data_IF_783302175525
#
_entry.id   IF_783302175525
#
_cell.length_a   1.000
_cell.length_b   1.000
_cell.length_c   1.000
_cell.angle_alpha   90.00
_cell.angle_beta   90.00
_cell.angle_gamma   90.00
#
_symmetry.space_group_name_H-M   'P 1'
#
loop_
_entity.id
_entity.type
_entity.pdbx_description
1 polymer ?
#
# COMPACT_ATOMS: atom_id res chain seq x y z
N UNK A 1 -15.20 -1.50 -22.36
CA UNK A 1 -15.70 0.01 -21.44
C UNK A 1 -14.93 -0.56 -19.90
N UNK A 2 -14.13 -0.41 -19.38
CA UNK A 2 -13.27 -0.50 -18.09
C UNK A 2 -14.44 -0.41 -17.09
N UNK A 3 -15.49 -1.15 -16.07
CA UNK A 3 -16.07 -0.94 -15.22
C UNK A 3 -15.88 -0.69 -13.87
N UNK A 4 -14.90 -0.74 -13.43
CA UNK A 4 -14.25 -0.59 -12.35
C UNK A 4 -13.19 -0.02 -12.13
N UNK A 5 -13.20 1.96 -12.12
CA UNK A 5 -12.37 2.60 -11.71
C UNK A 5 -11.75 2.76 -10.62
N UNK A 6 -10.34 2.31 -10.31
CA UNK A 6 -10.34 2.71 -8.62
C UNK A 6 -10.16 4.37 -8.24
N UNK A 7 -10.75 5.05 -7.23
CA UNK A 7 -10.81 6.34 -7.19
C UNK A 7 -10.61 6.67 -5.26
N UNK A 8 -9.36 6.96 -5.32
CA UNK A 8 -9.37 7.77 -3.96
C UNK A 8 -9.30 9.19 -3.75
N UNK A 9 -10.18 9.62 -2.41
CA UNK A 9 -10.26 11.20 -2.97
C UNK A 9 -9.55 11.43 -1.64
N UNK A 10 -9.05 12.62 -1.16
CA UNK A 10 -8.40 13.34 0.23
C UNK A 10 -9.72 14.70 0.32
N UNK A 11 -10.45 14.80 1.15
CA UNK A 11 -10.99 15.88 1.93
C UNK A 11 -10.28 16.81 2.98
N UNK A 12 -9.81 17.84 3.02
CA UNK A 12 -9.06 18.88 3.69
C UNK A 12 -9.94 18.27 5.08
N UNK A 13 -10.75 18.07 5.50
CA UNK A 13 -11.25 17.72 7.21
C UNK A 13 -11.31 16.27 7.11
N UNK A 14 -10.67 15.28 6.43
CA UNK A 14 -11.11 13.73 6.83
C UNK A 14 -9.58 13.48 8.42
N UNK A 15 -10.59 13.15 9.19
CA UNK A 15 -9.76 12.27 10.08
C UNK A 15 -10.11 10.96 10.08
N UNK A 16 -9.15 10.39 9.88
CA UNK A 16 -8.67 8.90 9.73
C UNK A 16 -8.50 8.36 11.13
N UNK A 17 -9.95 7.54 11.34
CA UNK A 17 -9.66 6.66 12.83
C UNK A 17 -9.79 5.38 12.73
N UNK A 18 -8.34 5.34 13.17
CA UNK A 18 -8.28 3.75 13.24
C UNK A 18 -7.78 3.33 14.97
N UNK A 19 -7.85 2.17 15.26
CA UNK A 19 -7.13 1.43 16.35
C UNK A 19 -5.85 0.99 16.33
N UNK A 20 -5.65 0.73 15.52
CA UNK A 20 -4.39 0.24 14.62
C UNK A 20 -2.96 1.25 14.82
N UNK A 21 -1.73 0.30 14.54
CA UNK A 21 -0.80 0.68 14.42
C UNK A 21 -0.28 1.60 13.29
N UNK A 22 0.55 2.22 13.02
CA UNK A 22 0.23 2.83 11.93
C UNK A 22 1.26 1.86 10.62
N UNK A 23 2.13 1.17 11.50
CA UNK A 23 2.57 0.10 10.09
C UNK A 23 0.99 -0.80 9.73
N UNK A 24 0.78 -1.38 10.89
CA UNK A 24 -0.28 -2.50 10.64
C UNK A 24 -1.66 -1.75 9.64
N UNK A 25 -1.80 -0.71 9.80
CA UNK A 25 -3.03 0.26 8.95
C UNK A 25 -2.29 0.19 7.47
N UNK A 26 -0.90 0.15 7.13
CA UNK A 26 -0.22 0.12 5.81
C UNK A 26 -0.40 -0.93 5.56
N UNK A 27 -0.39 -2.14 6.05
CA UNK A 27 -0.19 -3.50 5.79
C UNK A 27 -1.51 -4.09 5.17
N UNK A 28 -1.99 -3.60 6.02
CA UNK A 28 -3.83 -3.73 5.76
C UNK A 28 -4.59 -3.28 4.23
N UNK A 29 -4.20 -2.47 3.30
CA UNK A 29 -4.03 -1.89 2.13
C UNK A 29 -3.55 -3.57 1.13
N UNK A 30 -2.82 -4.00 2.14
CA UNK A 30 -1.76 -5.07 1.34
C UNK A 30 -2.59 -6.60 1.56
N UNK A 31 -3.01 -6.68 2.53
CA UNK A 31 -3.94 -7.79 2.74
C UNK A 31 -4.57 -9.57 1.76
N UNK A 32 -5.07 -8.65 0.74
CA UNK A 32 -4.77 -9.58 -0.45
C UNK A 32 -3.89 -10.14 -0.76
N UNK A 33 -2.62 -9.57 -0.84
CA UNK A 33 -1.13 -10.41 -1.23
C UNK A 33 -0.54 -10.38 -0.23
N UNK A 34 -0.71 -10.54 1.10
CA UNK A 34 -0.79 -11.00 2.20
C UNK A 34 -1.51 -12.29 2.11
N UNK A 35 -2.31 -12.68 2.30
CA UNK A 35 -3.18 -14.21 2.02
C UNK A 35 -2.58 -14.75 0.72
N UNK A 36 -2.41 -13.98 -0.13
CA UNK A 36 -1.45 -14.84 -1.21
C UNK A 36 0.02 -15.25 -1.59
N UNK A 37 0.58 -15.00 -0.22
CA UNK A 37 1.88 -14.93 0.18
C UNK A 37 1.46 -16.01 1.19
N UNK A 38 0.90 -16.27 2.21
CA UNK A 38 0.63 -17.04 2.99
C UNK A 38 0.00 -18.51 1.96
N UNK A 39 -0.41 -18.40 1.23
CA UNK A 39 -1.39 -19.52 0.37
C UNK A 39 0.55 -20.12 -0.38
N UNK A 40 0.83 -19.01 -1.06
CA UNK A 40 2.25 -19.65 -2.12
C UNK A 40 3.09 -20.41 -0.65
N UNK A 41 3.47 -20.26 0.69
CA UNK A 41 4.34 -20.41 1.60
C UNK A 41 3.68 -21.98 2.20
N UNK A 42 2.10 -22.29 1.92
CA UNK A 42 1.60 -23.53 2.09
C UNK A 42 1.60 -24.47 1.03
N UNK A 43 1.78 -23.79 -0.03
CA UNK A 43 1.99 -24.53 -1.11
C UNK A 43 3.59 -25.00 -1.56
N UNK A 44 4.45 -24.45 -1.08
CA UNK A 44 5.71 -25.06 -0.92
C UNK A 44 5.96 -25.42 0.29
N UNK A 45 4.93 -25.80 1.15
CA UNK A 45 5.26 -26.68 2.12
C UNK A 45 4.94 -28.38 1.72
N UNK A 46 3.26 -28.31 0.87
CA UNK A 46 3.05 -29.26 0.45
C UNK A 46 3.59 -30.05 -0.77
N UNK A 47 4.59 -29.42 -1.01
CA UNK A 47 5.15 -29.89 -2.51
C UNK A 47 6.32 -30.45 -1.49
N UNK A 48 6.96 -30.17 -0.10
CA UNK A 48 7.72 -31.19 0.38
C UNK A 48 7.42 -32.91 0.28
N UNK A 49 6.17 -32.86 0.54
CA UNK A 49 5.20 -33.89 0.86
C UNK A 49 4.50 -35.04 -0.38
N UNK A 50 4.29 -34.21 -1.17
CA UNK A 50 3.59 -34.63 -2.43
C UNK A 50 4.49 -35.34 -3.54
N UNK A 51 3.99 -36.31 -4.13
CA UNK A 51 4.90 -36.68 -5.24
C UNK A 51 3.98 -37.25 -6.51
N UNK A 52 4.62 -36.94 -7.89
CA UNK A 52 3.29 -37.91 -9.02
C UNK A 52 2.53 -37.23 -9.59
N UNK A 53 1.69 -36.77 -9.98
CA UNK A 53 0.70 -36.37 -10.79
C UNK A 53 -0.04 -35.48 -9.63
N UNK A 54 -0.30 -35.40 -8.56
CA UNK A 54 -0.53 -34.15 -7.25
C UNK A 54 0.65 -33.29 -7.12
N UNK A 55 1.69 -33.50 -7.47
CA UNK A 55 2.95 -32.51 -7.28
C UNK A 55 2.41 -31.42 -8.34
N UNK A 56 2.49 -32.41 -9.35
CA UNK A 56 2.46 -31.83 -11.35
C UNK A 56 1.45 -30.61 -11.40
N UNK A 57 0.34 -31.09 -10.67
CA UNK A 57 -0.86 -30.26 -10.60
C UNK A 57 -0.55 -28.88 -9.65
N UNK A 58 0.07 -29.20 -7.99
CA UNK A 58 0.35 -28.07 -8.10
C UNK A 58 1.37 -27.37 -7.91
N UNK A 59 2.49 -27.72 -8.78
CA UNK A 59 3.47 -27.00 -9.22
C UNK A 59 2.79 -25.89 -9.92
N UNK A 60 1.98 -26.51 -11.42
CA UNK A 60 1.16 -25.70 -12.11
C UNK A 60 0.60 -24.74 -11.75
N UNK A 61 -0.17 -24.67 -10.62
CA UNK A 61 -1.21 -23.85 -9.90
C UNK A 61 -0.38 -22.59 -9.23
N UNK A 62 0.67 -23.51 -8.78
CA UNK A 62 2.03 -22.36 -7.60
C UNK A 62 2.35 -21.79 -8.87
N UNK A 63 3.02 -21.91 -10.07
CA UNK A 63 3.72 -21.33 -11.42
C UNK A 63 2.63 -20.10 -11.35
N UNK A 64 1.59 -20.06 -11.32
CA UNK A 64 0.50 -19.13 -12.09
C UNK A 64 0.02 -18.06 -10.74
N UNK A 65 0.08 -18.52 -9.50
CA UNK A 65 -0.25 -17.95 -8.36
C UNK A 65 0.81 -16.70 -8.04
N UNK A 66 1.86 -17.68 -8.31
CA UNK A 66 3.56 -16.66 -8.42
C UNK A 66 3.52 -15.66 -8.85
N UNK A 67 3.19 -15.69 -10.32
CA UNK A 67 3.34 -14.96 -11.26
C UNK A 67 2.42 -13.39 -11.00
N UNK A 68 1.43 -14.22 -10.60
CA UNK A 68 0.12 -13.28 -10.47
C UNK A 68 0.30 -12.34 -8.89
N UNK A 69 0.88 -12.76 -8.08
CA UNK A 69 1.50 -12.25 -7.17
C UNK A 69 2.79 -11.29 -7.52
N UNK A 70 3.69 -11.68 -7.96
CA UNK A 70 5.18 -11.05 -8.81
C UNK A 70 4.00 -9.79 -9.32
N UNK A 71 3.38 -9.57 -10.33
CA UNK A 71 2.54 -8.18 -11.10
C UNK A 71 1.85 -7.97 -10.06
N UNK A 72 1.34 -8.22 -9.26
CA UNK A 72 0.57 -7.20 -7.99
C UNK A 72 1.77 -6.66 -7.03
N UNK A 73 2.97 -6.99 -6.98
CA UNK A 73 3.77 -5.68 -6.20
C UNK A 73 4.24 -6.86 -5.05
N UNK A 74 3.79 -7.71 -4.83
CA UNK A 74 3.76 -9.44 -3.96
C UNK A 74 5.26 -9.01 -3.39
N UNK A 75 6.22 -9.02 -4.03
CA UNK A 75 7.70 -8.92 -3.45
C UNK A 75 8.02 -7.43 -2.81
N UNK A 76 7.76 -6.48 -3.71
CA UNK A 76 8.13 -5.47 -2.93
C UNK A 76 6.93 -4.03 -1.98
N UNK A 77 5.75 -4.76 -1.78
CA UNK A 77 5.27 -4.06 -0.99
C UNK A 77 5.24 -3.53 0.42
N UNK A 78 6.52 -4.52 1.44
CA UNK A 78 7.23 -3.84 2.62
C UNK A 78 8.39 -3.25 2.22
N UNK A 79 8.85 -2.63 1.10
CA UNK A 79 9.21 -2.17 1.08
C UNK A 79 9.22 -0.39 0.40
N UNK A 80 7.51 -0.10 -0.53
CA UNK A 80 6.63 0.64 -0.99
C UNK A 80 6.06 1.30 0.84
N UNK A 81 6.11 1.05 1.29
CA UNK A 81 5.65 1.28 2.73
C UNK A 81 6.67 1.87 3.54
N UNK A 82 7.45 1.15 3.42
CA UNK A 82 8.70 1.94 4.25
C UNK A 82 9.06 2.98 3.25
N UNK A 83 9.51 2.79 2.08
CA UNK A 83 9.53 4.28 1.15
C UNK A 83 8.68 5.47 1.20
N UNK A 84 7.57 5.21 1.96
CA UNK A 84 6.11 6.10 1.39
C UNK A 84 6.09 6.43 3.23
N UNK A 85 6.65 5.99 3.98
CA UNK A 85 6.04 6.71 5.52
C UNK A 85 7.73 7.27 5.81
N UNK A 86 8.74 7.31 4.99
CA UNK A 86 9.45 7.50 5.08
C UNK A 86 9.75 8.87 4.73
N UNK A 87 9.15 8.97 2.97
CA UNK A 87 8.87 10.50 2.62
C UNK A 87 7.91 11.22 3.37
N UNK A 88 6.99 10.73 3.84
CA UNK A 88 5.63 11.78 4.88
C UNK A 88 6.83 12.06 6.41
N UNK A 89 8.18 11.36 6.79
CA UNK A 89 8.52 11.68 7.73
C UNK A 89 8.15 11.22 8.89
N UNK A 90 7.46 9.68 8.75
CA UNK A 90 7.31 8.64 9.99
C UNK A 90 8.67 7.75 10.08
N UNK A 91 9.17 8.05 10.94
CA UNK A 91 10.54 7.42 11.63
C UNK A 91 9.84 5.97 11.91
N UNK A 92 10.87 5.13 11.85
CA UNK A 92 10.65 3.70 12.27
C UNK A 92 10.24 3.40 13.76
N UNK A 93 10.56 4.36 14.61
CA UNK A 93 10.10 4.32 15.93
C UNK A 93 8.67 4.96 16.13
N UNK A 94 8.14 5.40 14.90
CA UNK A 94 7.08 5.52 14.95
C UNK A 94 5.86 4.49 14.38
N UNK A 95 6.34 3.70 13.77
CA UNK A 95 5.52 2.80 13.32
C UNK A 95 4.69 1.89 14.20
N UNK A 96 5.15 1.55 15.39
CA UNK A 96 4.09 0.99 16.07
C UNK A 96 3.01 1.91 16.96
N UNK A 97 3.69 3.37 17.07
CA UNK A 97 2.51 4.04 17.56
C UNK A 97 1.30 4.03 16.77
N UNK A 98 0.07 4.19 17.82
CA UNK A 98 -1.30 4.23 17.58
C UNK A 98 -1.60 5.18 16.63
N UNK A 99 -3.08 5.36 15.72
CA UNK A 99 -3.04 6.23 14.88
C UNK A 99 -3.98 7.34 15.55
N UNK A 100 -4.74 6.87 16.70
CA UNK A 100 -5.20 7.55 17.50
C UNK A 100 -4.59 8.55 18.64
N UNK A 101 -3.08 8.31 18.40
CA UNK A 101 -2.12 8.82 19.13
C UNK A 101 -1.71 10.62 18.27
N UNK A 102 -1.88 10.08 16.83
CA UNK A 102 -1.30 11.09 16.17
C UNK A 102 -2.11 12.65 16.10
N UNK A 103 -1.23 13.49 16.20
CA UNK A 103 -1.83 14.72 15.91
C UNK A 103 -2.67 14.92 14.20
N UNK A 104 -3.59 16.25 14.37
CA UNK A 104 -4.19 16.34 13.42
C UNK A 104 -3.25 16.08 11.62
N UNK A 105 -2.39 17.13 11.81
CA UNK A 105 -1.31 17.11 10.44
C UNK A 105 -0.51 15.56 10.34
N UNK A 106 -0.46 14.80 11.32
CA UNK A 106 0.20 13.67 10.81
C UNK A 106 -1.07 13.03 10.54
N UNK A 107 -2.10 13.05 11.18
CA UNK A 107 -2.96 12.02 10.64
C UNK A 107 -3.60 12.09 9.41
N UNK A 108 -3.50 13.47 8.89
CA UNK A 108 -3.82 13.63 7.24
C UNK A 108 -2.61 13.19 6.48
N UNK A 109 -1.14 13.71 7.16
CA UNK A 109 -0.03 12.87 6.50
C UNK A 109 -0.34 11.28 6.30
N UNK A 110 -0.75 10.65 7.03
CA UNK A 110 -0.43 9.37 6.98
C UNK A 110 -1.68 8.92 6.17
N UNK A 111 -3.31 9.59 6.58
CA UNK A 111 -4.37 9.34 5.13
C UNK A 111 -3.70 9.38 3.83
N UNK A 112 -2.86 10.44 3.61
CA UNK A 112 -2.37 10.80 1.76
C UNK A 112 -1.21 9.31 1.76
N UNK A 113 -0.57 9.13 2.87
CA UNK A 113 0.33 7.86 2.55
C UNK A 113 -0.92 6.80 2.25
N UNK A 114 -1.40 6.23 3.12
CA UNK A 114 -2.34 5.10 2.74
C UNK A 114 -2.95 5.04 1.27
N UNK A 115 -3.58 6.02 0.73
CA UNK A 115 -3.91 6.34 -0.41
C UNK A 115 -2.91 6.23 -1.87
N UNK A 116 -1.79 6.86 -1.01
CA UNK A 116 -0.47 6.74 -2.35
C UNK A 116 -0.13 4.85 -2.68
N UNK A 117 -0.26 4.56 -0.93
CA UNK A 117 0.11 3.13 -1.15
C UNK A 117 -1.19 2.32 -2.12
N UNK A 118 -2.43 2.48 -1.82
CA UNK A 118 -3.71 1.99 -2.70
C UNK A 118 -3.55 2.24 -4.68
N UNK A 119 -2.42 3.06 -4.44
CA UNK A 119 -2.21 3.12 -6.17
C UNK A 119 -3.23 3.49 -7.04
N UNK A 120 -4.65 3.82 -6.56
CA UNK A 120 -5.84 3.93 -7.57
C UNK A 120 -4.89 4.43 -8.95
N UNK A 121 -6.51 4.15 -9.97
CA UNK A 121 -6.43 4.59 -11.26
C UNK A 121 -6.45 6.32 -11.40
N UNK A 122 -6.83 6.68 -10.84
CA UNK A 122 -7.33 7.74 -10.01
C UNK A 122 -6.86 8.41 -9.13
N UNK A 123 -6.39 9.24 -8.37
CA UNK A 123 -6.13 10.25 -7.21
C UNK A 123 -6.40 11.54 -7.71
N UNK A 124 -7.52 11.55 -6.54
CA UNK A 124 -8.03 13.35 -6.63
C UNK A 124 -7.24 14.06 -5.29
N UNK A 125 -6.80 14.78 -4.96
CA UNK A 125 -6.31 15.47 -3.83
C UNK A 125 -6.51 17.34 -3.99
N UNK A 126 -7.51 17.44 -2.81
CA UNK A 126 -7.38 18.52 -2.77
C UNK A 126 -6.50 19.13 -1.46
N UNK A 127 -5.77 20.43 -2.02
CA UNK A 127 -4.93 21.47 -1.01
C UNK A 127 -4.17 20.46 -0.24
N UNK A 128 -3.17 19.87 -0.88
CA UNK A 128 -1.95 18.45 -0.51
C UNK A 128 -1.13 18.97 0.42
N UNK A 129 -0.44 20.04 0.12
CA UNK A 129 0.59 20.82 0.84
C UNK A 129 0.08 21.53 1.80
N UNK A 130 -1.04 22.04 2.74
CA UNK A 130 -1.85 22.69 3.34
C UNK A 130 -0.78 21.75 4.51
N UNK A 131 -0.74 20.48 5.03
CA UNK A 131 0.46 20.31 6.35
C UNK A 131 1.42 19.39 5.83
N UNK A 132 1.86 19.90 4.89
CA UNK A 132 3.34 19.32 4.67
C UNK A 132 4.49 20.02 4.98
N UNK A 133 5.58 20.12 5.36
CA UNK A 133 6.58 21.12 5.12
C UNK A 133 7.69 20.89 3.97
N UNK A 134 8.08 21.87 3.60
CA UNK A 134 8.79 21.87 1.94
C UNK A 134 9.59 20.51 1.85
N UNK A 135 10.19 19.92 2.43
CA UNK A 135 10.77 18.81 2.12
C UNK A 135 9.59 17.39 1.89
N UNK A 136 8.46 17.39 2.72
CA UNK A 136 7.81 16.40 2.09
C UNK A 136 7.16 16.91 1.43
N UNK A 137 6.90 17.78 0.39
CA UNK A 137 6.71 18.39 -0.73
C UNK A 137 6.82 18.24 -1.75
N UNK A 138 8.38 18.45 -1.60
CA UNK A 138 9.55 18.26 -2.57
C UNK A 138 9.22 16.55 -3.25
N UNK A 139 9.37 15.47 -1.87
CA UNK A 139 9.32 14.45 -2.07
C UNK A 139 7.80 13.39 -2.52
N UNK A 140 6.76 14.29 -2.05
CA UNK A 140 5.32 14.40 -2.80
C UNK A 140 5.43 14.81 -4.62
N UNK A 141 5.49 15.73 -4.52
CA UNK A 141 6.04 16.18 -5.67
C UNK A 141 6.71 15.10 -6.97
N UNK A 142 7.53 14.43 -6.10
CA UNK A 142 8.30 14.00 -7.21
C UNK A 142 8.40 12.72 -7.09
N UNK A 143 7.30 11.67 -6.05
CA UNK A 143 6.78 10.44 -6.17
C UNK A 143 5.82 10.65 -7.39
N UNK A 144 4.52 11.83 -7.58
CA UNK A 144 3.65 11.97 -8.29
C UNK A 144 3.82 12.14 -9.50
N UNK A 145 5.02 12.98 -9.86
CA UNK A 145 5.58 12.78 -11.53
C UNK A 145 5.65 11.28 -11.82
N UNK A 146 5.87 10.29 -10.90
CA UNK A 146 6.38 9.15 -11.56
C UNK A 146 4.62 7.81 -11.20
N UNK A 147 3.97 9.16 -10.74
CA UNK A 147 2.76 8.16 -10.83
C UNK A 147 1.85 7.79 -12.05
N UNK A 148 1.49 6.36 -11.65
CA UNK A 148 1.54 5.56 -13.15
C UNK A 148 -0.07 5.90 -13.51
N UNK A 149 -1.01 6.35 -13.11
CA UNK A 149 -2.43 6.97 -12.58
C UNK A 149 -2.84 7.99 -13.37
N UNK A 150 -4.01 8.46 -13.19
CA UNK A 150 -4.67 9.84 -13.41
C UNK A 150 -4.28 10.73 -11.87
N UNK A 151 -4.36 11.59 -12.57
CA UNK A 151 -4.03 12.87 -11.38
C UNK A 151 -5.02 14.21 -11.32
N UNK A 152 -5.52 14.56 -10.06
CA UNK A 152 -6.31 15.48 -10.11
C UNK A 152 -6.01 16.57 -8.87
N UNK A 153 -5.37 17.49 -9.06
CA UNK A 153 -4.62 18.45 -8.00
C UNK A 153 -5.64 19.50 -7.82
N UNK A 154 -6.49 19.95 -6.90
CA UNK A 154 -6.26 21.10 -6.75
C UNK A 154 -5.95 21.82 -5.99
N UNK A 155 -5.37 23.20 -6.30
CA UNK A 155 -4.41 24.20 -5.52
C UNK A 155 -5.27 25.26 -5.48
#
# INVERSE_FOLDING_TARGET
>A
TKRDLSLSYLAQDSRFESENTIYDEMLHVFDDLRMTEKRLRSMEEQMGSLSGSELDQLMKTYDSLSEEFRLAGGFSYEADIRAILNGFKFDQTMWDMKISELSGGQNTRLALAKMLLESPELLVLDEPTNHLDIETIAWLENYLVHYKGALIIVS
#
